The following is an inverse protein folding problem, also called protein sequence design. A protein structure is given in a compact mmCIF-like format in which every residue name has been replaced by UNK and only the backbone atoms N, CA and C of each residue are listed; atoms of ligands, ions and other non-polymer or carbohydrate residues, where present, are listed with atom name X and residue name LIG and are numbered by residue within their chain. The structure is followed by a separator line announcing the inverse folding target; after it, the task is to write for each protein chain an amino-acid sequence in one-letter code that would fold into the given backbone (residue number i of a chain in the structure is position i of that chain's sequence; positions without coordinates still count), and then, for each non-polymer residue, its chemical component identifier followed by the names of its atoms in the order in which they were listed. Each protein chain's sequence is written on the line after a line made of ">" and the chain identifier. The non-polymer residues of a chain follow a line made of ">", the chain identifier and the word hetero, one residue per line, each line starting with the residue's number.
data_IF_818738140046
#
_entry.id   IF_818738140046
#
_cell.length_a   1.000
_cell.length_b   1.000
_cell.length_c   1.000
_cell.angle_alpha   90.00
_cell.angle_beta   90.00
_cell.angle_gamma   90.00
#
_symmetry.space_group_name_H-M   'P 1'
#
loop_
_entity.id
_entity.type
_entity.pdbx_description
1 polymer ?
#
# COMPACT_ATOMS: atom_id res chain seq x y z
N UNK A 1 5.93 5.55 -17.74
CA UNK A 1 7.62 5.61 -18.66
C UNK A 1 7.35 4.13 -19.58
N UNK A 2 8.23 3.88 -20.03
CA UNK A 2 8.01 2.28 -20.70
C UNK A 2 9.52 1.34 -19.97
N UNK A 3 9.25 0.36 -19.64
CA UNK A 3 9.49 -1.07 -19.11
C UNK A 3 9.93 -2.29 -19.95
N UNK A 4 11.02 -2.60 -20.01
CA UNK A 4 10.74 -4.30 -20.74
C UNK A 4 10.05 -5.05 -20.02
N UNK A 5 9.60 -5.99 -20.59
CA UNK A 5 8.54 -7.29 -19.67
C UNK A 5 9.65 -8.07 -19.17
N UNK A 6 10.63 -8.22 -19.28
CA UNK A 6 11.38 -9.16 -18.54
C UNK A 6 11.92 -8.57 -17.37
N UNK A 7 11.62 -7.37 -17.50
CA UNK A 7 12.18 -6.83 -15.98
C UNK A 7 10.87 -7.02 -14.80
N UNK A 8 9.66 -7.54 -14.93
CA UNK A 8 8.15 -8.17 -14.47
C UNK A 8 8.53 -9.10 -13.51
N UNK A 9 8.77 -9.18 -11.99
CA UNK A 9 9.08 -10.40 -11.30
C UNK A 9 8.01 -11.39 -11.38
N UNK A 10 6.92 -10.94 -10.98
CA UNK A 10 5.60 -11.43 -10.47
C UNK A 10 4.06 -10.56 -10.45
N UNK A 11 3.09 -10.82 -10.83
CA UNK A 11 1.70 -10.20 -10.77
C UNK A 11 1.47 -10.39 -9.07
N UNK A 12 0.86 -9.12 -8.78
CA UNK A 12 0.66 -8.89 -7.32
C UNK A 12 -0.92 -8.24 -7.56
N UNK A 13 -1.51 -8.20 -6.60
CA UNK A 13 -3.31 -7.41 -5.85
C UNK A 13 -3.01 -6.10 -5.92
N UNK A 14 -3.69 -5.10 -6.06
CA UNK A 14 -4.08 -3.80 -4.89
C UNK A 14 -5.31 -3.59 -4.50
N UNK A 15 -5.78 -3.51 -3.07
CA UNK A 15 -7.05 -3.98 -2.71
C UNK A 15 -7.21 -2.42 -2.18
N UNK A 16 -8.23 -2.11 -1.76
CA UNK A 16 -8.66 -0.98 -0.80
C UNK A 16 -8.50 -1.76 0.60
N UNK A 17 -7.81 -0.80 1.55
CA UNK A 17 -7.81 -0.77 3.03
C UNK A 17 -8.82 -2.37 3.86
N UNK A 18 -10.20 -2.04 3.41
CA UNK A 18 -10.78 -2.85 3.97
C UNK A 18 -10.87 -4.25 4.01
N UNK A 19 -10.89 -4.18 2.45
CA UNK A 19 -10.92 -5.40 1.98
C UNK A 19 -9.18 -6.24 2.40
N UNK A 20 -8.29 -5.44 2.19
CA UNK A 20 -7.12 -6.08 2.38
C UNK A 20 -6.96 -6.87 4.19
N UNK A 21 -7.94 -5.58 5.01
CA UNK A 21 -8.13 -6.35 6.29
C UNK A 21 -8.66 -7.97 6.20
N UNK A 22 -9.54 -7.82 5.70
CA UNK A 22 -10.47 -9.20 5.88
C UNK A 22 -9.34 -10.16 4.95
N UNK A 23 -8.77 -9.80 4.07
CA UNK A 23 -7.62 -10.86 4.01
C UNK A 23 -6.75 -11.50 4.55
N UNK A 24 -6.19 -10.16 4.93
CA UNK A 24 -4.74 -10.85 6.04
C UNK A 24 -5.55 -10.89 7.27
N UNK A 25 -6.86 -10.86 7.97
CA UNK A 25 -6.54 -10.90 9.23
C UNK A 25 -6.02 -10.35 10.30
N UNK A 26 -6.34 -10.73 11.57
CA UNK A 26 -5.53 -10.05 12.80
C UNK A 26 -4.14 -10.25 13.11
N UNK A 27 -3.82 -11.61 12.14
CA UNK A 27 -2.68 -12.62 12.68
C UNK A 27 -1.31 -11.61 12.15
N UNK A 28 -0.71 -11.36 13.37
CA UNK A 28 0.63 -10.60 13.26
C UNK A 28 1.99 -11.55 12.63
N UNK A 29 1.47 -12.73 12.77
CA UNK A 29 3.00 -13.60 12.09
C UNK A 29 2.97 -13.28 10.68
N UNK A 30 1.58 -13.17 9.86
CA UNK A 30 1.51 -12.65 8.73
C UNK A 30 2.32 -11.28 8.03
N UNK A 31 2.78 -10.35 9.20
CA UNK A 31 3.22 -8.82 9.12
C UNK A 31 5.08 -9.29 9.24
N UNK A 32 5.35 -10.40 9.74
CA UNK A 32 6.69 -10.28 10.03
C UNK A 32 7.39 -11.08 8.84
N UNK A 33 6.58 -11.88 7.74
CA UNK A 33 6.66 -12.38 7.06
C UNK A 33 6.75 -12.16 5.59
N UNK A 34 5.84 -10.54 5.45
CA UNK A 34 5.47 -9.79 4.36
C UNK A 34 6.43 -9.39 3.11
N UNK A 35 7.97 -9.51 4.03
CA UNK A 35 9.14 -8.59 3.10
C UNK A 35 9.14 -8.85 2.02
N UNK A 36 9.50 -10.57 2.31
CA UNK A 36 10.20 -11.36 0.95
C UNK A 36 8.82 -11.79 -0.25
N UNK A 37 7.48 -11.86 -0.15
CA UNK A 37 6.80 -12.40 -0.84
C UNK A 37 4.97 -12.45 -0.54
N UNK A 38 4.88 -11.10 -1.10
CA UNK A 38 3.33 -10.77 -0.24
C UNK A 38 2.63 -10.23 -1.77
N UNK A 39 1.94 -11.27 -2.48
CA UNK A 39 1.51 -10.50 -3.66
C UNK A 39 0.07 -9.45 -3.52
N UNK A 40 0.07 -8.99 -2.29
CA UNK A 40 -1.21 -8.21 -1.83
C UNK A 40 -0.72 -7.43 -1.52
N UNK A 41 -1.12 -5.80 -1.69
CA UNK A 41 -1.06 -5.08 -0.92
C UNK A 41 -2.05 -4.09 -1.04
N UNK A 42 -2.45 -2.88 -0.11
CA UNK A 42 -3.72 -1.98 -0.47
C UNK A 42 -2.87 -0.19 -0.56
N UNK A 43 -3.96 -0.36 -0.85
CA UNK A 43 -4.05 1.51 -2.02
C UNK A 43 -3.89 2.16 -0.48
N UNK A 44 -2.81 3.28 -0.16
CA UNK A 44 -2.74 4.25 0.78
C UNK A 44 -3.01 5.34 0.54
N UNK A 45 -3.30 5.88 -0.33
CA UNK A 45 -3.13 7.20 -1.48
C UNK A 45 -2.76 7.43 -2.64
N UNK A 46 -2.50 8.87 -2.70
CA UNK A 46 -1.64 9.46 -4.05
C UNK A 46 -0.62 9.84 -4.02
N UNK A 47 0.59 9.73 -4.39
CA UNK A 47 1.77 10.26 -4.25
C UNK A 47 1.97 11.20 -5.72
N UNK A 48 1.62 12.56 -6.18
CA UNK A 48 2.18 13.37 -6.69
C UNK A 48 3.83 13.46 -6.86
N UNK A 49 4.68 12.99 -7.67
CA UNK A 49 6.34 12.77 -7.70
C UNK A 49 6.80 14.42 -8.16
N UNK A 50 5.68 15.14 -8.78
CA UNK A 50 6.56 16.55 -9.85
C UNK A 50 6.09 17.73 -8.38
N UNK A 51 4.86 17.26 -7.61
CA UNK A 51 4.54 18.40 -6.85
C UNK A 51 4.83 18.33 -5.42
N UNK A 52 5.82 16.69 -5.17
CA UNK A 52 5.95 16.25 -4.23
C UNK A 52 5.05 16.32 -2.92
N UNK A 53 3.47 16.12 -3.36
CA UNK A 53 2.28 15.84 -2.77
C UNK A 53 2.11 14.72 -2.23
N UNK A 54 1.56 14.16 -1.03
CA UNK A 54 1.41 12.94 -0.92
C UNK A 54 -0.48 12.96 -0.40
N UNK A 55 -1.39 12.61 -0.90
CA UNK A 55 -3.20 12.78 -0.43
C UNK A 55 -3.08 10.96 0.00
N UNK A 56 -3.77 11.39 1.27
CA UNK A 56 -4.46 9.85 1.90
C UNK A 56 -5.49 9.58 1.83
N UNK A 57 -6.02 7.73 1.34
CA UNK A 57 -6.90 7.44 1.02
C UNK A 57 -7.80 7.94 2.57
N UNK A 58 -9.48 8.29 2.54
CA UNK A 58 -10.11 8.83 3.59
C UNK A 58 -10.23 7.97 4.52
N UNK A 59 -10.12 6.52 4.31
CA UNK A 59 -10.13 5.83 5.80
C UNK A 59 -8.51 5.45 6.58
N UNK A 60 -7.45 5.64 5.90
CA UNK A 60 -6.31 5.70 6.17
C UNK A 60 -5.87 7.08 7.29
N UNK A 61 -5.74 6.17 8.60
CA UNK A 61 -5.63 7.43 9.48
C UNK A 61 -3.70 8.11 9.44
N UNK A 62 -3.75 9.19 9.33
CA UNK A 62 -3.08 10.25 9.14
C UNK A 62 -3.13 11.02 10.10
N UNK A 63 -1.96 11.43 10.72
CA UNK A 63 -2.39 12.67 11.70
C UNK A 63 -2.16 13.80 11.17
N UNK A 64 -2.91 14.33 10.89
CA UNK A 64 -3.30 15.97 10.56
C UNK A 64 -3.22 16.57 11.74
N UNK A 65 -2.60 16.62 12.77
CA UNK A 65 -2.16 18.01 13.37
C UNK A 65 -1.25 18.41 13.98
N UNK A 66 -0.65 19.38 13.31
CA UNK A 66 0.26 19.99 14.16
C UNK A 66 -0.24 21.17 15.33
N UNK A 67 -0.14 20.86 16.78
CA UNK A 67 -0.88 21.47 17.73
C UNK A 67 -0.10 22.23 17.49
N UNK A 68 -0.82 23.58 17.06
CA UNK A 68 -0.50 25.32 16.99
C UNK A 68 -1.01 25.80 18.54
#
# INVERSE_FOLDING_TARGET
>A
DENDVQTISHKCEVLPLLQYKERMGDDPVKYSTVYDNNDVYYLAGHYDPTQQSLRMESDIPFATNPTS
#
